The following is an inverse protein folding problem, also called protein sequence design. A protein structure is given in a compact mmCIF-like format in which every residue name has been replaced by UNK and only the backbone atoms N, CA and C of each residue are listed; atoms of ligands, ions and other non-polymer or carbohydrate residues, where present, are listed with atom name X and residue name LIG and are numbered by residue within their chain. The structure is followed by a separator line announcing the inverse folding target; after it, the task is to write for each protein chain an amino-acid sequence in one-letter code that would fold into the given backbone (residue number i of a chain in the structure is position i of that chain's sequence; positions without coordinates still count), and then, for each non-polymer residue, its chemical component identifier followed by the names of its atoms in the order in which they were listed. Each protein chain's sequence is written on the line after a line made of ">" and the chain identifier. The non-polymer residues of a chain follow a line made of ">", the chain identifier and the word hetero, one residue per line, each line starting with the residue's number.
data_IF_687738830556
#
_entry.id   IF_687738830556
#
_cell.length_a   1.000
_cell.length_b   1.000
_cell.length_c   1.000
_cell.angle_alpha   90.00
_cell.angle_beta   90.00
_cell.angle_gamma   90.00
#
_symmetry.space_group_name_H-M   'P 1'
#
loop_
_entity.id
_entity.type
_entity.pdbx_description
1 polymer ?
#
# COMPACT_ATOMS: atom_id res chain seq x y z
N UNK A 1 -4.58 -11.92 -14.57
CA UNK A 1 -4.21 -11.50 -12.89
C UNK A 1 -5.43 -12.23 -11.90
N UNK A 2 -5.24 -12.69 -10.91
CA UNK A 2 -5.45 -13.36 -10.17
C UNK A 2 -6.93 -12.77 -9.70
N UNK A 3 -6.59 -11.25 -9.08
CA UNK A 3 -7.46 -10.74 -8.52
C UNK A 3 -8.87 -10.07 -9.72
N UNK A 4 -8.50 -10.13 -10.89
CA UNK A 4 -9.37 -9.39 -11.99
C UNK A 4 -9.94 -10.66 -12.55
N UNK A 5 -9.72 -11.97 -12.45
CA UNK A 5 -10.42 -12.63 -12.80
C UNK A 5 -11.48 -12.97 -11.82
N UNK A 6 -10.97 -12.96 -10.59
CA UNK A 6 -12.19 -12.83 -9.39
C UNK A 6 -13.52 -11.92 -9.37
N UNK A 7 -13.00 -10.71 -9.59
CA UNK A 7 -13.81 -9.87 -9.85
C UNK A 7 -15.17 -10.12 -11.28
N UNK A 8 -14.51 -10.50 -11.86
CA UNK A 8 -15.33 -11.04 -13.30
C UNK A 8 -16.30 -12.10 -12.79
N UNK A 9 -15.27 -12.89 -12.47
CA UNK A 9 -16.14 -13.86 -11.88
C UNK A 9 -17.62 -13.71 -10.79
N UNK A 10 -17.19 -12.71 -10.08
CA UNK A 10 -18.48 -12.45 -9.25
C UNK A 10 -19.02 -11.38 -9.53
N UNK A 11 -19.43 -10.94 -11.16
CA UNK A 11 -20.35 -10.62 -11.58
C UNK A 11 -20.18 -8.39 -11.78
N UNK A 12 -18.63 -8.60 -11.37
CA UNK A 12 -18.55 -7.01 -11.39
C UNK A 12 -18.22 -6.81 -12.63
N UNK A 13 -18.75 -4.78 -13.14
CA UNK A 13 -18.56 -4.51 -14.46
C UNK A 13 -17.01 -4.26 -14.36
N UNK A 14 -16.65 -4.98 -15.91
CA UNK A 14 -15.05 -5.15 -16.18
C UNK A 14 -14.43 -3.82 -16.48
N UNK A 15 -15.21 -2.99 -16.61
CA UNK A 15 -14.23 -1.51 -15.85
C UNK A 15 -13.63 -0.92 -14.96
N UNK A 16 -14.59 -1.70 -13.99
CA UNK A 16 -14.20 -1.41 -12.11
C UNK A 16 -13.43 -2.45 -12.18
N UNK A 17 -13.24 -3.68 -12.80
CA UNK A 17 -12.69 -5.10 -12.62
C UNK A 17 -11.30 -4.34 -12.89
N UNK A 18 -11.10 -3.45 -14.44
CA UNK A 18 -9.84 -3.18 -14.80
C UNK A 18 -9.53 -1.75 -14.07
N UNK A 19 -10.38 -0.90 -13.18
CA UNK A 19 -9.64 0.17 -12.19
C UNK A 19 -8.86 -0.31 -10.86
N UNK A 20 -9.30 -1.25 -10.59
CA UNK A 20 -9.00 -1.74 -9.25
C UNK A 20 -7.64 -2.62 -9.50
N UNK A 21 -7.92 -2.81 -10.51
CA UNK A 21 -6.36 -3.73 -10.67
C UNK A 21 -5.36 -3.31 -11.47
N UNK A 22 -5.76 -2.46 -11.99
CA UNK A 22 -4.51 -1.17 -12.53
C UNK A 22 -3.68 -0.81 -11.62
N UNK A 23 -4.75 -0.27 -10.07
CA UNK A 23 -4.39 0.52 -8.84
C UNK A 23 -4.15 -0.40 -7.80
N UNK A 24 -4.23 -1.54 -7.94
CA UNK A 24 -3.63 -2.83 -6.89
C UNK A 24 -2.69 -3.92 -8.11
N UNK A 25 -1.72 -2.76 -8.42
CA UNK A 25 -0.66 -3.58 -9.89
C UNK A 25 0.17 -4.15 -8.54
N UNK A 26 0.44 -4.42 -7.65
CA UNK A 26 1.80 -5.18 -6.90
C UNK A 26 0.97 -6.39 -6.02
N UNK A 27 2.13 -7.64 -6.15
CA UNK A 27 1.24 -9.06 -5.34
C UNK A 27 1.04 -8.67 -4.36
N UNK A 28 1.55 -7.30 -2.99
CA UNK A 28 1.08 -6.85 -1.94
C UNK A 28 -0.05 -6.49 -1.62
N UNK A 29 -0.47 -5.30 -2.93
CA UNK A 29 -1.98 -4.63 -2.78
C UNK A 29 -3.29 -5.83 -3.38
N UNK A 30 -2.80 -6.33 -4.30
CA UNK A 30 -3.61 -7.57 -4.68
C UNK A 30 -3.78 -8.63 -3.72
N UNK A 31 -3.28 -8.89 -3.03
CA UNK A 31 -3.30 -9.98 -2.11
C UNK A 31 -4.13 -9.69 -0.87
N UNK A 32 -3.76 -8.52 -0.61
CA UNK A 32 -5.19 -7.77 0.32
C UNK A 32 -6.17 -7.36 0.02
N UNK A 33 -6.24 -7.02 -1.17
CA UNK A 33 -7.88 -7.11 -1.39
C UNK A 33 -8.47 -8.56 -1.61
N UNK A 34 -7.88 -9.44 -2.33
CA UNK A 34 -8.26 -11.20 -2.38
C UNK A 34 -8.37 -11.52 -1.07
N UNK A 35 -7.75 -10.76 0.21
CA UNK A 35 -7.84 -11.56 1.58
C UNK A 35 -9.20 -10.80 1.73
N UNK A 36 -9.19 -9.41 1.84
CA UNK A 36 -10.25 -8.91 2.15
C UNK A 36 -11.74 -9.52 1.48
N UNK A 37 -11.24 -9.52 0.13
CA UNK A 37 -12.76 -10.12 -0.66
C UNK A 37 -13.29 -11.81 -0.26
N UNK A 38 -12.40 -12.37 0.62
CA UNK A 38 -12.55 -13.67 1.15
C UNK A 38 -13.42 -13.95 2.19
N UNK A 39 -13.65 -12.70 2.76
CA UNK A 39 -14.71 -12.71 3.88
C UNK A 39 -16.18 -12.60 3.44
N UNK A 40 -16.13 -11.96 2.63
CA UNK A 40 -17.69 -11.52 1.71
C UNK A 40 -18.32 -12.29 0.77
N UNK A 41 -18.95 -12.62 0.45
CA UNK A 41 -19.88 -13.33 -0.61
C UNK A 41 -20.72 -12.43 -1.57
N UNK A 42 -20.28 -11.40 -1.29
CA UNK A 42 -20.52 -10.03 -2.45
C UNK A 42 -20.47 -9.00 -1.52
N UNK A 43 -19.97 -7.98 -2.37
CA UNK A 43 -19.95 -6.12 -1.63
C UNK A 43 -20.18 -5.22 -2.65
N UNK A 44 -21.02 -4.31 -2.25
CA UNK A 44 -21.51 -2.96 -2.98
C UNK A 44 -20.22 -3.03 -3.97
N UNK A 45 -20.63 -2.23 -5.32
CA UNK A 45 -19.31 -1.38 -6.30
C UNK A 45 -18.89 -0.46 -5.00
N UNK A 46 -19.57 0.36 -4.17
CA UNK A 46 -19.29 1.60 -3.45
C UNK A 46 -17.71 0.80 -2.11
N UNK A 47 -18.64 -0.11 -1.88
CA UNK A 47 -17.76 -0.79 -0.34
C UNK A 47 -16.15 -0.85 -1.03
N UNK A 48 -16.53 -2.32 -2.47
CA UNK A 48 -15.03 -2.64 -3.00
C UNK A 48 -13.93 -1.74 -3.45
N UNK A 49 -14.68 0.07 -3.91
CA UNK A 49 -13.97 1.20 -4.06
C UNK A 49 -13.17 1.33 -2.91
N UNK A 50 -13.83 1.32 -1.50
CA UNK A 50 -13.75 2.30 -0.71
C UNK A 50 -12.28 0.97 0.14
N UNK A 51 -12.65 0.20 -0.04
CA UNK A 51 -11.57 -0.92 0.37
C UNK A 51 -9.99 -0.34 -0.36
N UNK A 52 -10.41 -0.85 -1.77
CA UNK A 52 -9.49 -0.15 -2.98
C UNK A 52 -8.83 1.19 -1.90
N UNK A 53 -9.57 1.63 -1.92
CA UNK A 53 -8.48 3.35 -1.11
C UNK A 53 -8.37 3.41 0.16
N UNK A 54 -8.79 2.74 1.00
CA UNK A 54 -7.97 2.15 2.38
C UNK A 54 -6.95 1.58 1.89
N UNK A 55 -6.67 0.01 1.07
CA UNK A 55 -4.96 -0.47 0.66
C UNK A 55 -4.45 0.89 0.00
N UNK A 56 -4.91 1.57 -0.72
CA UNK A 56 -3.79 2.88 -1.54
C UNK A 56 -3.10 3.51 -0.73
N UNK A 57 -4.11 3.64 0.75
CA UNK A 57 -2.94 5.03 1.35
C UNK A 57 -2.54 4.15 2.70
N UNK A 58 -2.73 2.77 2.67
CA UNK A 58 -1.78 2.30 3.94
C UNK A 58 -1.11 1.94 2.96
N UNK A 59 -0.69 1.54 1.42
CA UNK A 59 0.36 2.22 0.90
C UNK A 59 1.37 3.36 0.97
N UNK A 60 0.49 4.11 0.48
CA UNK A 60 1.37 5.52 0.78
C UNK A 60 1.68 6.02 2.50
N UNK A 61 0.87 5.36 3.26
CA UNK A 61 1.78 5.23 4.56
C UNK A 61 2.69 4.87 4.86
N UNK A 62 2.93 3.60 4.43
CA UNK A 62 4.10 2.84 4.68
C UNK A 62 5.41 4.00 3.73
N UNK A 63 5.49 4.13 2.86
CA UNK A 63 6.29 4.83 2.48
C UNK A 63 6.65 6.14 2.97
N UNK A 64 5.73 6.79 3.03
CA UNK A 64 5.95 8.30 3.84
C UNK A 64 6.81 7.84 5.11
N UNK A 65 6.59 6.41 5.96
CA UNK A 65 7.25 6.12 7.23
C UNK A 65 8.53 6.10 6.83
N UNK A 66 8.98 5.10 5.69
CA UNK A 66 10.13 4.70 5.14
C UNK A 66 11.61 6.09 4.65
N UNK A 67 10.22 7.10 4.24
CA UNK A 67 11.29 8.30 3.67
C UNK A 67 11.05 8.68 4.82
N UNK A 68 10.84 9.05 5.50
CA UNK A 68 11.01 9.80 7.34
C UNK A 68 11.99 8.49 8.00
N UNK A 69 12.14 7.66 8.42
CA UNK A 69 13.16 6.87 8.87
C UNK A 69 14.46 7.35 8.13
N UNK A 70 14.45 6.99 7.33
CA UNK A 70 15.67 7.41 6.19
C UNK A 70 16.12 8.79 6.68
N UNK A 71 15.50 9.49 6.74
CA UNK A 71 16.13 11.12 6.81
C UNK A 71 16.19 11.10 8.11
N UNK A 72 15.76 10.92 9.03
CA UNK A 72 16.22 10.44 10.69
C UNK A 72 17.54 9.50 10.64
N UNK A 73 17.33 8.42 10.09
CA UNK A 73 18.90 7.99 9.91
C UNK A 73 20.09 8.73 9.12
N UNK A 74 19.90 9.27 8.62
CA UNK A 74 20.89 10.21 8.07
C UNK A 74 21.36 11.62 8.85
N UNK A 75 19.91 12.14 9.73
CA UNK A 75 20.20 13.22 10.67
C UNK A 75 21.08 12.48 11.96
N UNK A 76 20.90 11.04 12.40
CA UNK A 76 21.37 10.71 13.35
C UNK A 76 23.19 9.98 12.87
N UNK A 77 23.34 10.06 11.93
CA UNK A 77 24.82 9.63 11.29
C UNK A 77 25.28 10.94 11.44
N UNK A 78 24.90 12.35 10.99
CA UNK A 78 25.44 13.71 10.71
C UNK A 78 25.60 13.90 12.80
N UNK A 79 24.70 13.85 13.11
CA UNK A 79 24.99 14.21 14.80
C UNK A 79 26.28 12.94 15.39
N UNK A 80 26.06 12.07 15.00
CA UNK A 80 26.98 11.08 15.68
C UNK A 80 29.02 11.35 15.08
N UNK A 81 28.85 11.79 13.47
CA UNK A 81 30.06 12.23 13.27
C UNK A 81 30.34 13.53 13.91
N UNK A 82 29.03 14.57 13.86
CA UNK A 82 29.52 16.18 14.50
C UNK A 82 29.70 16.25 16.06
N UNK A 83 29.65 15.41 16.61
CA UNK A 83 30.15 15.23 18.04
C UNK A 83 31.12 14.46 18.59
N UNK A 84 31.70 13.74 17.43
CA UNK A 84 33.08 13.07 17.36
C UNK A 84 34.36 14.10 17.19
N UNK A 85 33.96 14.97 15.94
CA UNK A 85 34.78 15.59 16.51
C UNK A 85 35.19 16.70 17.22
N UNK A 86 34.26 17.08 18.23
CA UNK A 86 34.46 18.19 19.14
C UNK A 86 35.28 17.26 20.46
N UNK A 87 35.02 16.37 20.91
CA UNK A 87 35.77 15.34 21.92
C UNK A 87 36.86 15.33 22.10
N UNK A 88 37.50 15.40 20.81
CA UNK A 88 39.52 15.68 20.22
C UNK A 88 40.16 17.20 21.01
N UNK A 89 39.12 17.89 21.44
CA UNK A 89 40.26 19.02 21.58
C UNK A 89 40.29 18.97 23.37
#
# INVERSE_FOLDING_TARGET
>A
MQLYHMLVERGYPEALCDLITRNLNTDFTAARMIGYLSHYSYLPEGELVDEMLSILSDRNAIMQKKESEKAQAALNELYRVGFASEEDE
#
